data_IF_430301773357
#
_entry.id   IF_430301773357
#
_cell.length_a   1.000
_cell.length_b   1.000
_cell.length_c   1.000
_cell.angle_alpha   90.00
_cell.angle_beta   90.00
_cell.angle_gamma   90.00
#
_symmetry.space_group_name_H-M   'P 1'
#
loop_
_entity.id
_entity.type
_entity.pdbx_description
1 polymer ?
#
# COMPACT_ATOMS: atom_id res chain seq x y z
N UNK A 1 -7.34 -11.18 -16.91
CA UNK A 1 -7.09 -12.48 -16.25
C UNK A 1 -7.81 -13.01 -15.22
N UNK A 2 -7.91 -14.43 -15.41
CA UNK A 2 -9.08 -14.80 -14.15
C UNK A 2 -8.48 -14.54 -13.09
N UNK A 3 -10.01 -14.33 -12.03
CA UNK A 3 -9.73 -13.54 -10.78
C UNK A 3 -9.37 -15.42 -9.45
N UNK A 4 -8.83 -15.45 -8.74
CA UNK A 4 -9.53 -16.22 -7.85
C UNK A 4 -9.20 -15.90 -6.55
N UNK A 5 -9.97 -15.72 -5.83
CA UNK A 5 -10.20 -15.01 -4.03
C UNK A 5 -9.57 -16.64 -3.36
N UNK A 6 -9.12 -15.71 -2.10
CA UNK A 6 -8.31 -16.32 -1.49
C UNK A 6 -9.05 -16.52 0.05
N UNK A 7 -8.42 -16.92 0.48
CA UNK A 7 -9.38 -17.12 2.12
C UNK A 7 -9.52 -16.04 2.90
N UNK A 8 -8.43 -15.32 3.37
CA UNK A 8 -8.43 -13.81 3.44
C UNK A 8 -9.29 -12.63 2.62
N UNK A 9 -9.77 -12.99 1.84
CA UNK A 9 -10.18 -11.95 0.66
C UNK A 9 -9.57 -11.21 -0.19
N UNK A 10 -8.64 -11.56 -0.31
CA UNK A 10 -7.37 -11.16 -1.59
C UNK A 10 -7.98 -11.70 -2.28
N UNK A 11 -7.77 -11.35 -3.65
CA UNK A 11 -7.89 -12.00 -5.30
C UNK A 11 -6.71 -11.73 -5.73
N UNK A 12 -6.16 -13.27 -6.43
CA UNK A 12 -5.07 -13.21 -7.51
C UNK A 12 -5.76 -13.05 -9.04
N UNK A 13 -4.84 -12.43 -9.82
CA UNK A 13 -5.06 -12.37 -11.02
C UNK A 13 -3.81 -13.35 -11.64
N UNK A 14 -3.98 -14.43 -12.21
CA UNK A 14 -2.93 -15.37 -12.99
C UNK A 14 -2.52 -14.13 -14.50
N UNK A 15 -1.15 -14.18 -14.03
CA UNK A 15 -0.73 -13.98 -15.86
C UNK A 15 -1.32 -14.21 -16.91
N UNK A 16 -1.23 -13.97 -18.31
CA UNK A 16 -1.67 -14.53 -19.33
C UNK A 16 -0.77 -15.53 -19.76
N UNK A 17 0.63 -15.27 -19.70
CA UNK A 17 1.96 -15.94 -20.38
C UNK A 17 2.62 -16.14 -19.16
N UNK A 18 3.90 -16.79 -19.08
CA UNK A 18 4.83 -17.23 -18.05
C UNK A 18 4.76 -16.22 -16.96
N UNK A 19 4.95 -16.61 -15.82
CA UNK A 19 4.78 -15.41 -14.57
C UNK A 19 6.38 -14.75 -14.90
N UNK A 20 6.77 -13.44 -14.93
CA UNK A 20 8.28 -13.25 -14.95
C UNK A 20 8.06 -11.71 -13.65
N UNK A 21 6.71 -11.59 -13.79
CA UNK A 21 6.79 -10.13 -12.90
C UNK A 21 5.25 -10.30 -11.83
N UNK A 22 5.63 -9.48 -11.02
CA UNK A 22 4.15 -9.49 -9.97
C UNK A 22 4.28 -8.32 -9.09
N UNK A 23 2.86 -7.88 -9.28
CA UNK A 23 2.41 -6.17 -8.74
C UNK A 23 1.40 -7.18 -7.47
N UNK A 24 2.24 -6.32 -6.50
CA UNK A 24 1.12 -6.65 -4.93
C UNK A 24 0.35 -4.76 -4.60
N UNK A 25 -0.98 -4.90 -4.86
CA UNK A 25 -1.60 -3.63 -5.39
C UNK A 25 -2.76 -3.74 -3.42
N UNK A 26 -2.69 -2.35 -2.49
CA UNK A 26 -3.37 -2.50 -1.65
C UNK A 26 -4.23 -1.04 -1.83
N UNK A 27 -5.59 -1.59 -1.86
CA UNK A 27 -7.22 -0.76 -1.61
C UNK A 27 -7.25 0.36 -0.41
N UNK A 28 -7.84 1.58 -0.77
CA UNK A 28 -7.83 2.43 0.65
C UNK A 28 -9.03 2.18 1.32
N UNK A 29 -9.18 2.82 2.37
CA UNK A 29 -9.87 2.72 4.18
C UNK A 29 -10.97 2.40 3.73
N UNK A 30 -11.59 1.20 4.07
CA UNK A 30 -13.14 0.95 3.85
C UNK A 30 -13.47 -0.17 2.66
N UNK A 31 -12.57 -0.04 1.65
CA UNK A 31 -12.70 -0.14 0.36
C UNK A 31 -12.47 -2.32 0.46
N UNK A 32 -12.27 -2.76 -0.39
CA UNK A 32 -12.18 -4.13 -0.56
C UNK A 32 -11.42 -4.77 -1.85
N UNK A 33 -10.44 -5.92 -1.74
CA UNK A 33 -10.02 -6.36 -3.17
C UNK A 33 -10.56 -6.17 -4.09
N UNK A 34 -11.58 -6.17 -4.47
CA UNK A 34 -12.57 -6.23 -5.65
C UNK A 34 -12.79 -4.73 -6.17
N UNK A 35 -12.40 -3.66 -5.43
CA UNK A 35 -12.24 -2.25 -5.73
C UNK A 35 -11.75 -2.02 -7.11
N UNK A 36 -10.22 -2.71 -6.90
CA UNK A 36 -9.60 -2.27 -7.89
C UNK A 36 -9.91 -3.85 -9.15
N UNK A 37 -10.35 -4.39 -8.92
CA UNK A 37 -10.68 -5.81 -9.86
C UNK A 37 -10.75 -5.33 -11.37
N UNK A 38 -11.69 -4.68 -11.44
CA UNK A 38 -12.26 -4.12 -12.69
C UNK A 38 -11.12 -2.88 -13.80
N UNK A 39 -10.31 -2.09 -12.91
CA UNK A 39 -8.92 -1.14 -13.48
C UNK A 39 -8.26 -2.70 -13.97
N UNK A 40 -7.76 -4.00 -13.08
CA UNK A 40 -6.98 -4.39 -13.47
C UNK A 40 -7.30 -5.49 -14.80
N UNK A 41 -8.31 -5.99 -14.69
CA UNK A 41 -9.34 -6.93 -15.81
C UNK A 41 -9.03 -6.02 -16.77
N UNK A 42 -10.08 -4.54 -16.98
CA UNK A 42 -10.07 -4.16 -18.19
C UNK A 42 -9.21 -3.36 -18.88
N UNK A 43 -8.38 -2.75 -18.62
CA UNK A 43 -7.29 -1.94 -18.71
C UNK A 43 -6.18 -3.07 -18.54
N UNK A 44 -5.07 -2.33 -19.90
CA UNK A 44 -3.91 -2.96 -20.08
C UNK A 44 -2.81 -2.43 -19.68
N UNK A 45 -2.81 -2.57 -18.17
CA UNK A 45 -1.66 -0.85 -17.13
C UNK A 45 -1.06 -1.92 -17.21
N UNK A 46 -0.24 -3.41 -17.28
CA UNK A 46 0.56 -4.17 -16.75
C UNK A 46 0.90 -5.22 -18.14
N UNK A 47 2.15 -5.70 -17.69
CA UNK A 47 2.84 -7.12 -18.85
C UNK A 47 1.46 -7.86 -18.62
N UNK A 48 1.49 -8.65 -19.60
CA UNK A 48 0.86 -10.03 -19.72
C UNK A 48 1.43 -11.45 -19.04
N UNK A 49 3.03 -11.06 -18.72
CA UNK A 49 3.36 -11.66 -17.74
C UNK A 49 3.53 -11.33 -16.37
N UNK A 50 2.66 -10.56 -15.92
CA UNK A 50 2.23 -9.93 -14.39
C UNK A 50 1.48 -10.92 -13.88
N UNK A 51 1.93 -11.26 -12.55
CA UNK A 51 0.66 -11.78 -11.81
C UNK A 51 0.18 -10.46 -10.92
N UNK A 52 -0.74 -10.37 -10.29
CA UNK A 52 -1.37 -9.36 -10.20
C UNK A 52 -2.17 -10.11 -8.43
N UNK A 53 -1.60 -9.23 -7.51
CA UNK A 53 -2.25 -9.90 -5.72
C UNK A 53 -3.21 -8.65 -4.95
N UNK A 54 -4.61 -8.60 -5.36
CA UNK A 54 -5.09 -7.79 -4.89
C UNK A 54 -5.52 -7.69 -3.12
N UNK A 55 -4.45 -7.35 -2.73
CA UNK A 55 -4.42 -7.73 -0.90
C UNK A 55 -6.22 -7.22 -0.30
N UNK A 56 -6.72 -7.92 0.51
CA UNK A 56 -7.84 -7.52 1.29
C UNK A 56 -7.16 -7.04 2.63
N UNK A 57 -7.82 -5.79 3.07
CA UNK A 57 -6.82 -5.51 4.41
C UNK A 57 -8.07 -6.20 5.67
N UNK A 58 -7.60 -6.11 6.54
CA UNK A 58 -8.01 -7.05 7.60
C UNK A 58 -9.56 -6.07 8.33
N UNK A 59 -10.42 -6.74 8.54
CA UNK A 59 -11.65 -6.47 8.91
C UNK A 59 -11.16 -5.56 10.48
N UNK A 60 -11.44 -4.56 10.90
CA UNK A 60 -10.87 -3.87 12.62
C UNK A 60 -11.42 -2.92 12.60
N UNK A 61 -12.05 -2.38 13.59
CA UNK A 61 -12.55 -1.06 14.32
C UNK A 61 -12.00 0.55 13.73
N UNK A 62 -12.30 1.16 13.14
CA UNK A 62 -11.47 2.34 13.06
C UNK A 62 -12.09 3.68 13.92
N UNK A 63 -11.31 4.28 14.61
CA UNK A 63 -11.82 5.43 15.51
C UNK A 63 -12.54 6.29 15.08
N UNK A 64 -11.92 6.76 13.85
CA UNK A 64 -12.71 8.36 12.93
C UNK A 64 -13.91 7.82 12.58
N UNK A 65 -14.57 6.57 12.56
CA UNK A 65 -15.62 5.97 11.63
C UNK A 65 -16.61 5.49 12.90
N UNK A 66 -16.14 6.12 14.58
CA UNK A 66 -16.86 5.57 15.70
C UNK A 66 -16.82 4.20 16.15
N UNK A 67 -15.52 3.45 15.79
CA UNK A 67 -15.13 2.41 15.67
C UNK A 67 -16.19 1.27 15.24
N UNK A 68 -16.61 1.88 14.07
CA UNK A 68 -17.13 0.65 13.22
C UNK A 68 -15.95 0.22 12.48
N UNK A 69 -16.56 -1.31 12.49
CA UNK A 69 -15.55 -2.03 11.49
C UNK A 69 -15.98 -2.16 10.13
N UNK A 70 -14.70 -1.85 9.78
CA UNK A 70 -14.34 -1.92 8.45
C UNK A 70 -12.86 -2.53 7.75
N UNK A 71 -12.85 -2.86 6.43
CA UNK A 71 -11.36 -3.26 5.89
C UNK A 71 -10.56 -2.05 6.26
N UNK A 72 -9.47 -2.38 7.09
CA UNK A 72 -8.62 -0.81 7.35
C UNK A 72 -6.92 -1.85 7.01
N UNK A 73 -6.33 -0.86 7.20
CA UNK A 73 -4.45 -1.64 7.06
C UNK A 73 -3.76 -0.97 8.59
N UNK A 74 -4.49 0.14 8.96
CA UNK A 74 -4.31 0.63 10.34
C UNK A 74 -5.74 1.55 10.93
N UNK A 75 -5.43 1.37 12.21
CA UNK A 75 -6.57 2.71 13.00
C UNK A 75 -5.94 4.14 12.59
N UNK A 76 -7.12 4.84 12.40
CA UNK A 76 -6.93 6.35 12.16
C UNK A 76 -7.95 6.86 13.30
N UNK A 77 -7.29 7.36 14.23
CA UNK A 77 -7.79 7.80 15.51
C UNK A 77 -8.34 9.13 15.15
N UNK A 78 -7.66 9.91 14.43
CA UNK A 78 -7.34 11.46 14.48
C UNK A 78 -7.67 11.89 13.04
N UNK A 79 -8.75 12.72 11.98
CA UNK A 79 -8.65 13.21 11.23
C UNK A 79 -7.30 14.30 10.95
N UNK A 80 -6.46 14.88 10.36
CA UNK A 80 -5.48 15.34 10.47
C UNK A 80 -5.90 16.93 9.87
N UNK A 81 -7.25 17.18 10.36
CA UNK A 81 -7.98 18.34 9.75
C UNK A 81 -7.68 19.45 10.48
N UNK A 82 -6.89 19.36 12.13
CA UNK A 82 -6.93 20.50 12.74
C UNK A 82 -5.88 20.60 13.37
N UNK A 83 -4.87 20.62 13.77
CA UNK A 83 -3.62 20.56 14.32
C UNK A 83 -2.29 20.86 13.30
N UNK A 84 -1.50 21.82 14.17
CA UNK A 84 -0.03 22.47 13.38
C UNK A 84 0.68 21.46 12.72
N UNK A 85 1.59 22.27 11.78
CA UNK A 85 2.32 21.61 10.95
C UNK A 85 3.53 21.18 11.84
N UNK A 86 3.69 20.30 13.31
CA UNK A 86 4.50 19.64 13.64
C UNK A 86 4.40 18.51 13.39
N UNK A 87 5.37 17.76 12.25
CA UNK A 87 5.53 16.58 11.71
C UNK A 87 6.77 15.85 12.70
N UNK A 88 5.96 15.90 14.31
CA UNK A 88 6.82 15.09 15.13
C UNK A 88 6.60 13.75 15.23
N UNK A 89 6.93 12.83 15.41
CA UNK A 89 6.65 11.70 15.29
C UNK A 89 5.56 11.70 16.90
N UNK A 90 6.01 11.79 18.00
CA UNK A 90 5.01 11.77 19.18
C UNK A 90 3.68 12.32 18.49
N UNK A 91 3.53 13.02 17.87
CA UNK A 91 2.21 13.78 17.32
C UNK A 91 1.39 12.24 16.38
N UNK A 92 2.54 12.25 15.44
CA UNK A 92 2.16 10.81 14.33
C UNK A 92 1.41 9.99 15.29
N UNK A 93 2.21 9.12 16.44
CA UNK A 93 1.76 8.33 16.97
C UNK A 93 0.59 8.25 17.53
N UNK A 94 0.24 9.50 18.29
CA UNK A 94 -1.55 9.67 18.36
C UNK A 94 -2.44 9.54 17.65
N UNK A 95 -2.28 9.97 16.46
CA UNK A 95 -3.10 9.98 15.32
C UNK A 95 -3.45 8.54 14.41
N UNK A 96 -2.73 8.06 14.63
CA UNK A 96 -2.70 6.06 14.19
C UNK A 96 -2.83 5.13 14.98
N UNK A 97 -2.91 4.13 14.82
CA UNK A 97 -2.44 2.39 15.32
C UNK A 97 -0.83 2.23 15.04
N UNK A 98 0.32 2.21 15.20
CA UNK A 98 1.19 2.08 15.00
C UNK A 98 1.67 0.33 15.29
N UNK A 99 1.36 -0.07 15.99
CA UNK A 99 1.02 -1.79 15.90
C UNK A 99 0.35 -2.77 14.81
N UNK A 100 -0.71 -1.67 14.42
CA UNK A 100 -1.40 -1.74 13.60
C UNK A 100 -0.58 -1.95 11.67
N UNK A 101 0.14 -0.75 12.07
CA UNK A 101 0.66 -0.43 10.49
C UNK A 101 1.72 -1.61 10.84
N UNK A 102 2.33 -1.89 11.83
CA UNK A 102 3.51 -2.69 11.94
C UNK A 102 2.99 -4.30 11.90
N UNK A 103 2.19 -4.64 12.11
CA UNK A 103 1.09 -5.73 11.99
C UNK A 103 0.98 -6.47 10.86
N UNK A 104 0.44 -5.10 9.83
CA UNK A 104 0.04 -5.31 8.77
C UNK A 104 1.39 -5.25 7.49
N UNK A 105 2.39 -4.64 8.00
CA UNK A 105 3.23 -4.45 7.58
C UNK A 105 4.15 -5.95 7.14
N UNK A 106 4.32 -6.54 8.33
CA UNK A 106 4.66 -8.06 8.31
C UNK A 106 4.25 -9.03 7.94
N UNK A 107 2.68 -8.47 7.83
CA UNK A 107 1.59 -9.26 7.36
C UNK A 107 1.74 -9.85 5.67
N UNK A 108 2.23 -8.40 5.03
CA UNK A 108 2.15 -8.05 3.48
C UNK A 108 3.55 -9.10 3.06
N UNK A 109 4.45 -8.29 4.42
CA UNK A 109 5.99 -8.80 3.51
C UNK A 109 5.82 -10.16 3.52
N UNK A 110 5.42 -10.61 4.99
CA UNK A 110 5.57 -12.18 4.92
C UNK A 110 5.07 -13.58 4.41
N UNK A 111 3.86 -13.22 3.95
CA UNK A 111 2.92 -13.98 2.86
C UNK A 111 3.02 -13.77 1.63
N UNK A 112 3.30 -12.31 1.23
CA UNK A 112 3.20 -11.78 -0.12
C UNK A 112 4.35 -11.97 -0.83
N UNK A 113 4.69 -10.68 0.16
CA UNK A 113 5.97 -9.95 -1.16
C UNK A 113 7.51 -11.15 -0.93
N UNK A 114 7.54 -11.57 0.36
CA UNK A 114 8.85 -12.56 0.27
C UNK A 114 8.70 -13.55 -0.58
N UNK A 115 7.33 -14.64 -1.12
CA UNK A 115 7.48 -15.51 -1.62
C UNK A 115 7.12 -14.77 -3.07
N UNK A 116 6.48 -13.97 -3.42
CA UNK A 116 6.70 -13.43 -5.04
C UNK A 116 8.12 -12.90 -4.93
N UNK A 117 9.09 -12.67 -4.46
CA UNK A 117 10.29 -12.20 -4.72
C UNK A 117 11.32 -13.55 -4.91
N UNK A 118 11.22 -14.78 -4.44
CA UNK A 118 11.49 -16.10 -4.66
C UNK A 118 10.92 -16.48 -5.66
N UNK A 119 9.59 -16.47 -6.06
CA UNK A 119 9.57 -16.71 -7.57
C UNK A 119 10.07 -15.87 -9.03
N UNK A 120 10.40 -14.96 -8.81
CA UNK A 120 10.27 -13.74 -9.64
C UNK A 120 11.12 -12.52 -9.57
N UNK A 121 12.34 -12.61 -8.40
CA UNK A 121 13.32 -11.59 -8.26
C UNK A 121 12.77 -10.53 -7.87
N UNK A 122 13.51 -9.83 -6.71
CA UNK A 122 12.84 -8.42 -6.19
C UNK A 122 12.59 -7.34 -7.00
N UNK A 123 13.24 -7.28 -8.02
CA UNK A 123 13.32 -6.49 -9.14
C UNK A 123 12.31 -6.66 -10.20
N UNK A 124 11.38 -7.80 -10.10
CA UNK A 124 10.53 -8.05 -10.77
C UNK A 124 9.15 -8.18 -10.02
N UNK A 125 9.11 -7.48 -8.88
CA UNK A 125 7.70 -7.44 -8.07
C UNK A 125 7.93 -6.02 -7.65
N UNK A 126 6.45 -4.97 -7.63
CA UNK A 126 5.91 -4.17 -7.80
C UNK A 126 5.21 -4.09 -6.54
N UNK A 127 5.09 -2.76 -5.57
CA UNK A 127 4.22 -2.81 -4.64
C UNK A 127 3.54 -1.72 -4.86
N UNK A 128 1.88 -1.38 -4.72
CA UNK A 128 1.05 -0.27 -4.42
C UNK A 128 0.26 -0.49 -3.94
N UNK A 129 -0.67 0.64 -4.03
CA UNK A 129 -1.80 0.99 -3.35
C UNK A 129 -2.24 2.46 -3.07
N UNK A 130 -3.36 2.84 -3.35
CA UNK A 130 -4.35 4.27 -3.09
C UNK A 130 -4.87 4.60 -1.69
N UNK A 131 -4.84 5.83 -1.01
CA UNK A 131 -5.06 5.96 -0.02
C UNK A 131 -4.46 5.75 1.10
N UNK A 132 -5.07 4.87 2.28
CA UNK A 132 -4.36 4.11 3.25
C UNK A 132 -3.82 3.09 2.79
N UNK A 133 -3.82 2.51 1.72
CA UNK A 133 -3.28 1.35 1.08
C UNK A 133 -1.63 2.37 0.38
N UNK A 134 -2.10 3.37 -0.05
CA UNK A 134 -0.29 4.06 -0.69
C UNK A 134 0.38 4.38 0.43
N UNK A 135 -0.16 4.45 1.33
CA UNK A 135 0.39 4.49 2.81
C UNK A 135 1.50 3.36 3.23
N UNK A 136 0.69 2.22 3.08
CA UNK A 136 1.57 0.62 3.53
C UNK A 136 2.40 0.51 2.28
N UNK A 137 1.60 0.78 1.03
CA UNK A 137 3.25 0.59 -0.14
C UNK A 137 4.45 1.16 0.20
N UNK A 138 4.36 2.37 0.72
CA UNK A 138 5.77 3.36 0.91
C UNK A 138 6.31 2.66 1.83
N UNK A 139 5.47 1.70 3.29
CA UNK A 139 6.11 1.84 4.25
C UNK A 139 6.80 0.05 3.97
N UNK A 140 6.61 -0.48 3.24
CA UNK A 140 6.70 -1.78 2.91
C UNK A 140 7.88 -1.71 2.09
N UNK A 141 7.68 -1.16 1.13
CA UNK A 141 8.54 -1.23 -0.09
C UNK A 141 10.10 -0.26 0.31
N UNK A 142 9.88 0.34 0.93
CA UNK A 142 10.67 1.68 1.54
C UNK A 142 11.39 1.04 2.20
N UNK A 143 11.08 0.15 3.36
CA UNK A 143 11.65 -0.85 4.51
C UNK A 143 12.30 -2.00 3.83
N UNK A 144 11.91 -2.55 2.59
CA UNK A 144 12.10 -3.46 2.51
C UNK A 144 13.50 -3.93 2.35
N UNK A 145 14.41 -4.84 2.26
CA UNK A 145 16.28 -4.85 2.28
C UNK A 145 16.57 -5.20 0.84
N UNK A 146 15.64 -5.58 0.17
CA UNK A 146 15.82 -5.44 -1.51
C UNK A 146 15.91 -4.63 -2.50
N UNK A 147 15.91 -4.44 -3.26
CA UNK A 147 15.97 -3.49 -4.52
C UNK A 147 14.28 -3.64 -5.39
N UNK A 148 13.19 -3.43 -4.97
CA UNK A 148 12.19 -3.86 -5.94
C UNK A 148 11.80 -3.17 -6.85
N UNK A 149 11.31 -3.56 -8.14
CA UNK A 149 10.71 -3.29 -9.19
C UNK A 149 10.28 -2.07 -9.34
N UNK A 150 9.65 -1.18 -8.23
CA UNK A 150 9.14 -0.33 -8.42
C UNK A 150 7.98 -0.10 -7.12
N UNK A 151 7.47 1.09 -6.46
CA UNK A 151 6.63 1.68 -5.28
C UNK A 151 5.40 2.59 -6.55
N UNK A 152 4.36 2.56 -6.70
CA UNK A 152 3.63 3.29 -6.65
C UNK A 152 2.26 3.87 -5.86
N UNK A 153 2.39 4.38 -5.38
CA UNK A 153 1.61 5.41 -4.53
C UNK A 153 0.38 6.71 -4.89
N UNK A 154 -1.14 6.34 -4.75
CA UNK A 154 -1.72 6.91 -5.05
C UNK A 154 -2.42 7.94 -4.13
N UNK A 155 -2.47 8.53 -4.15
CA UNK A 155 -3.18 9.54 -2.56
C UNK A 155 -3.19 9.65 -1.48
N UNK A 156 -1.73 9.22 -1.21
CA UNK A 156 -1.45 8.98 0.67
C UNK A 156 -0.53 9.54 0.86
N UNK A 157 0.28 8.99 1.97
CA UNK A 157 1.46 9.77 2.80
C UNK A 157 2.49 9.12 3.27
N UNK A 158 3.25 9.44 3.48
CA UNK A 158 4.74 8.39 3.92
C UNK A 158 4.57 8.66 5.27
N UNK A 159 4.93 7.66 6.38
CA UNK A 159 5.07 7.68 7.77
C UNK A 159 6.34 7.45 8.44
N UNK A 160 6.42 8.92 9.18
CA UNK A 160 7.46 9.26 9.75
C UNK A 160 8.26 8.37 10.89
N UNK A 161 7.72 7.30 10.77
CA UNK A 161 7.81 6.01 11.24
C UNK A 161 8.82 5.14 10.40
N UNK A 162 8.61 5.15 8.96
CA UNK A 162 9.47 4.60 7.96
C UNK A 162 10.82 4.60 7.93
N UNK A 163 11.09 3.17 8.41
CA UNK A 163 12.76 2.49 8.60
C UNK A 163 13.03 2.30 6.92
N UNK A 164 13.68 3.60 6.00
CA UNK A 164 14.63 3.61 4.93
C UNK A 164 15.85 2.74 5.00
N UNK A 165 15.29 1.60 4.10
CA UNK A 165 16.56 0.82 3.61
C UNK A 165 17.93 1.37 2.84
N UNK A 166 19.30 0.78 3.10
CA UNK A 166 19.83 1.03 2.19
C UNK A 166 19.48 1.06 0.55
N UNK A 167 18.77 0.14 0.17
CA UNK A 167 18.19 -0.17 -1.11
C UNK A 167 16.79 1.06 -1.63
N UNK A 168 16.50 1.80 -1.10
CA UNK A 168 15.24 2.81 -1.05
C UNK A 168 15.56 3.11 -2.00
N UNK A 169 17.17 4.26 -2.25
CA UNK A 169 17.22 4.88 -3.61
C UNK A 169 17.53 4.49 -5.08
N UNK A 170 17.46 2.98 -4.89
CA UNK A 170 17.16 1.94 -6.82
C UNK A 170 16.42 1.67 -6.47
N UNK A 171 14.74 1.46 -5.54
CA UNK A 171 13.32 0.97 -6.13
C UNK A 171 13.12 2.35 -6.72
N UNK A 172 12.63 1.91 -7.70
CA UNK A 172 11.59 2.95 -8.76
C UNK A 172 10.49 3.48 -7.67
N UNK A 173 10.20 4.92 -7.97
CA UNK A 173 9.08 5.63 -7.34
C UNK A 173 7.98 5.98 -7.72
N UNK A 174 6.94 5.91 -7.81
CA UNK A 174 5.86 6.83 -9.19
C UNK A 174 4.79 6.94 -7.90
N UNK A 175 4.66 8.50 -7.23
CA UNK A 175 3.98 9.37 -6.72
C UNK A 175 2.99 10.23 -7.28
N UNK A 176 1.69 9.54 -6.93
CA UNK A 176 0.05 10.74 -7.87
C UNK A 176 -0.73 11.04 -6.89
N UNK A 177 -0.66 12.28 -7.04
CA UNK A 177 -1.40 13.00 -5.77
C UNK A 177 -2.44 13.98 -6.50
N UNK A 178 -4.00 13.42 -5.99
CA UNK A 178 -5.36 15.48 -6.78
C UNK A 178 -4.42 16.83 -6.08
N UNK A 179 -3.77 17.83 -6.40
CA UNK A 179 -4.00 19.03 -6.08
C UNK A 179 -5.02 19.71 -5.21
N UNK A 180 -5.94 19.27 -5.62
CA UNK A 180 -7.12 19.70 -4.84
C UNK A 180 -8.02 18.55 -3.70
N UNK A 181 -7.02 17.36 -3.61
CA UNK A 181 -7.49 16.43 -2.15
C UNK A 181 -7.23 17.31 -0.66
N UNK A 182 -8.57 16.87 -0.37
CA UNK A 182 -9.06 17.94 0.89
C UNK A 182 -8.48 16.73 2.17
N UNK A 183 -8.89 15.45 1.52
CA UNK A 183 -8.70 13.93 2.44
C UNK A 183 -7.36 13.92 2.93
N UNK A 184 -6.17 14.20 1.88
CA UNK A 184 -5.00 13.61 2.24
C UNK A 184 -4.14 15.00 1.51
N UNK A 185 -4.08 16.36 2.05
CA UNK A 185 -3.34 17.47 1.58
C UNK A 185 -2.37 16.77 0.48
N UNK A 186 -1.82 17.50 -1.02
CA UNK A 186 -0.94 17.39 -1.52
C UNK A 186 0.39 17.70 -0.55
N UNK A 187 0.03 18.63 0.33
CA UNK A 187 1.58 19.53 1.08
C UNK A 187 3.09 18.46 1.33
N UNK A 188 2.53 17.39 1.62
CA UNK A 188 3.60 16.64 2.33
C UNK A 188 4.43 16.23 0.89
N UNK A 189 4.15 15.90 -0.35
CA UNK A 189 5.17 15.30 -1.02
C UNK A 189 5.46 16.64 -2.09
N UNK A 190 5.06 17.78 -1.92
CA UNK A 190 5.55 18.84 -2.71
C UNK A 190 6.82 19.56 -1.62
N UNK A 191 6.80 19.73 -0.75
CA UNK A 191 7.78 19.91 0.11
C UNK A 191 9.47 19.76 0.24
N UNK A 192 9.37 18.26 -0.19
CA UNK A 192 10.49 17.25 -0.47
C UNK A 192 10.80 17.08 -1.93
N UNK A 193 10.61 17.49 -2.71
CA UNK A 193 10.45 17.69 -3.89
C UNK A 193 12.08 18.38 -4.41
#
# INVERSE_FOLDING_TARGET
>A
MMPQKQADGSIILFPKQDHKFSLIWMHGLGDTANGFLDMFQQYSIVKQQTKIILLQAPNRPVTINNGKYCSSWFDIKVIKSNIEKNQDLDYFKTTVSIDEIEESKKIIIMKYLNDEVQKVSAQNVQIGGFSQGCCMALEVGLSYSQTLGGIVGLSGDLFPITKLQQTQDKTPLLIIHGSADKIVPCDFFIKNS
#
